data_IF_798145876954
#
_entry.id   IF_798145876954
#
_cell.length_a   1.000
_cell.length_b   1.000
_cell.length_c   1.000
_cell.angle_alpha   90.00
_cell.angle_beta   90.00
_cell.angle_gamma   90.00
#
_symmetry.space_group_name_H-M   'P 1'
#
loop_
_entity.id
_entity.type
_entity.pdbx_description
1 polymer ?
#
# COMPACT_ATOMS: atom_id res chain seq x y z
N UNK A 1 87.49 37.55 34.75
CA UNK A 1 88.52 37.09 35.65
C UNK A 1 87.96 36.64 36.25
N UNK A 2 88.94 34.81 36.97
CA UNK A 2 88.47 34.03 38.08
C UNK A 2 87.00 33.58 38.53
N UNK A 3 86.85 32.14 38.15
CA UNK A 3 87.01 31.31 39.19
C UNK A 3 86.15 31.40 40.28
N UNK A 4 85.28 29.90 40.70
CA UNK A 4 85.74 28.99 41.34
C UNK A 4 84.97 28.06 41.74
N UNK A 5 84.54 26.40 41.19
CA UNK A 5 84.68 25.52 41.56
C UNK A 5 83.95 24.94 43.16
N UNK A 6 83.15 23.98 43.35
CA UNK A 6 82.90 23.23 44.58
C UNK A 6 81.59 22.88 44.44
N UNK A 7 81.39 21.58 44.26
CA UNK A 7 81.59 20.28 44.42
C UNK A 7 80.48 19.04 44.96
N UNK A 8 79.69 18.26 44.32
CA UNK A 8 79.94 16.99 44.81
C UNK A 8 78.54 17.03 45.77
N UNK A 9 77.48 16.25 45.52
CA UNK A 9 77.29 14.99 45.76
C UNK A 9 75.97 14.03 45.31
N UNK A 10 75.95 13.37 44.67
CA UNK A 10 74.53 12.24 44.17
C UNK A 10 73.88 11.20 45.34
N UNK A 11 73.09 12.15 45.44
CA UNK A 11 71.77 10.72 45.97
C UNK A 11 70.76 10.24 44.99
N UNK A 12 70.84 8.81 44.85
CA UNK A 12 70.16 8.29 43.57
C UNK A 12 68.77 8.33 44.84
N UNK A 13 67.78 8.25 44.32
CA UNK A 13 66.66 8.19 45.31
C UNK A 13 65.83 7.11 43.80
N UNK A 14 65.65 5.94 44.58
CA UNK A 14 64.83 5.06 43.39
C UNK A 14 63.21 5.23 44.17
N UNK A 15 62.76 6.11 43.03
CA UNK A 15 61.32 5.84 42.93
C UNK A 15 60.58 4.58 42.00
N UNK A 16 59.36 3.84 42.58
CA UNK A 16 58.55 3.01 41.89
C UNK A 16 57.89 3.51 41.07
N UNK A 17 57.80 3.02 39.59
CA UNK A 17 57.11 3.59 38.38
C UNK A 17 55.86 2.59 39.07
N UNK A 18 54.76 3.32 39.29
CA UNK A 18 53.57 2.57 39.68
C UNK A 18 52.91 2.89 38.17
N UNK A 19 52.57 2.02 37.40
CA UNK A 19 51.78 2.16 36.04
C UNK A 19 50.93 1.80 36.78
N UNK A 20 49.84 3.43 35.96
CA UNK A 20 48.71 2.97 36.17
C UNK A 20 47.70 2.82 35.18
N UNK A 21 47.45 1.73 34.90
CA UNK A 21 46.91 0.87 33.38
C UNK A 21 45.71 1.66 33.29
N UNK A 22 45.59 2.97 32.47
CA UNK A 22 44.24 3.16 31.83
C UNK A 22 44.02 2.40 30.66
N UNK A 23 42.64 1.67 31.32
CA UNK A 23 41.94 0.85 30.45
C UNK A 23 40.89 1.95 29.62
N UNK A 24 41.29 2.57 28.18
CA UNK A 24 40.10 2.97 27.99
C UNK A 24 38.86 2.26 27.28
N UNK A 25 37.98 2.09 28.21
CA UNK A 25 36.90 1.58 27.80
C UNK A 25 36.35 2.44 26.44
N UNK A 26 36.87 2.30 25.04
CA UNK A 26 35.55 2.76 23.86
C UNK A 26 34.90 2.33 24.48
N UNK A 27 33.55 2.72 25.41
CA UNK A 27 32.12 2.27 24.94
C UNK A 27 31.97 3.15 23.62
N UNK A 28 31.55 1.75 22.57
CA UNK A 28 31.04 1.59 21.19
C UNK A 28 29.44 2.30 21.49
N UNK A 29 28.80 3.34 21.55
CA UNK A 29 27.72 4.18 21.49
C UNK A 29 27.33 3.84 20.00
N UNK A 30 26.99 2.79 20.07
CA UNK A 30 25.89 2.87 18.96
C UNK A 30 24.86 3.30 19.06
N UNK A 31 24.49 4.50 18.04
CA UNK A 31 23.50 5.46 17.82
C UNK A 31 22.55 4.58 18.18
N UNK A 32 21.86 4.38 19.17
CA UNK A 32 20.54 3.61 19.10
C UNK A 32 19.53 4.59 18.19
N UNK A 33 19.02 3.71 17.09
CA UNK A 33 18.20 4.61 15.77
C UNK A 33 17.35 4.68 17.30
N UNK A 34 16.91 5.78 16.97
CA UNK A 34 15.47 6.70 17.36
C UNK A 34 14.51 6.01 16.77
N UNK A 35 13.93 4.74 17.34
CA UNK A 35 12.65 4.27 17.15
C UNK A 35 11.30 5.66 16.87
N UNK A 36 10.88 6.18 16.05
CA UNK A 36 9.88 6.84 15.91
C UNK A 36 9.20 6.56 17.00
N UNK A 37 8.31 7.45 17.99
CA UNK A 37 7.26 6.52 19.33
C UNK A 37 6.14 6.05 18.71
N UNK A 38 5.90 5.06 18.58
CA UNK A 38 4.79 4.00 18.85
C UNK A 38 3.53 4.87 19.50
N UNK A 39 2.44 5.30 18.58
CA UNK A 39 1.64 5.78 19.51
C UNK A 39 0.24 5.03 19.89
N UNK A 40 0.11 4.88 20.69
CA UNK A 40 -1.28 4.07 21.11
C UNK A 40 -2.36 4.07 20.53
N UNK A 41 -2.66 4.93 20.11
CA UNK A 41 -3.75 5.65 19.34
C UNK A 41 -3.55 5.31 17.71
N UNK A 42 -2.68 4.77 17.10
CA UNK A 42 -2.16 4.46 15.91
C UNK A 42 -3.23 3.49 16.02
N UNK A 43 -3.28 3.44 14.52
CA UNK A 43 -4.77 2.02 13.81
C UNK A 43 -4.14 1.00 13.16
N UNK A 44 -4.22 0.31 13.23
CA UNK A 44 -3.54 -1.01 12.57
C UNK A 44 -4.96 -1.65 12.27
N UNK A 45 -5.31 -2.05 11.04
CA UNK A 45 -6.04 -3.13 10.39
C UNK A 45 -7.35 -2.58 10.96
N UNK A 46 -8.37 -0.90 11.26
CA UNK A 46 -9.11 -1.11 12.01
C UNK A 46 -9.20 -1.06 13.38
N UNK A 47 -8.23 -1.06 14.54
CA UNK A 47 -8.12 -1.31 16.00
C UNK A 47 -7.13 -0.77 15.86
N UNK A 48 -7.09 0.27 17.01
CA UNK A 48 -5.92 0.53 18.03
C UNK A 48 -4.57 0.06 18.30
N UNK A 49 -3.44 0.02 18.38
CA UNK A 49 -2.40 -0.32 19.01
C UNK A 49 -2.96 -1.01 20.27
N UNK A 50 -3.21 -0.07 20.83
CA UNK A 50 -3.42 -0.21 22.22
C UNK A 50 -4.66 -1.52 22.33
N UNK A 51 -6.27 -1.29 21.59
CA UNK A 51 -7.38 -2.76 21.33
C UNK A 51 -6.43 -3.63 20.98
N UNK A 52 -5.42 -3.68 20.26
CA UNK A 52 -4.68 -4.69 19.68
C UNK A 52 -3.94 -5.53 20.55
N UNK A 53 -3.42 -4.98 21.73
CA UNK A 53 -2.48 -5.74 22.96
C UNK A 53 -0.80 -6.13 22.09
N UNK A 54 -0.43 -5.51 21.07
CA UNK A 54 0.53 -5.98 20.12
C UNK A 54 1.72 -5.23 20.62
N UNK A 55 2.83 -5.69 20.67
CA UNK A 55 4.11 -5.56 20.57
C UNK A 55 4.39 -4.31 20.10
N UNK A 56 5.26 -3.60 20.79
CA UNK A 56 5.87 -2.02 19.73
C UNK A 56 6.42 -2.68 18.59
N UNK A 57 7.35 -3.77 18.69
CA UNK A 57 8.60 -3.97 17.34
C UNK A 57 7.29 -4.62 16.71
N UNK A 58 6.23 -5.02 16.81
CA UNK A 58 5.23 -6.04 15.75
C UNK A 58 4.42 -4.45 14.90
N UNK A 59 4.30 -2.94 15.33
CA UNK A 59 4.55 -1.48 14.81
C UNK A 59 5.25 -1.34 14.21
N UNK A 60 4.59 -0.32 13.30
CA UNK A 60 5.63 0.63 11.95
C UNK A 60 6.30 1.51 12.77
N UNK A 61 7.61 1.73 12.49
CA UNK A 61 8.07 2.87 13.20
C UNK A 61 7.92 4.33 12.00
N UNK A 62 7.25 5.07 12.23
CA UNK A 62 6.30 6.21 11.85
C UNK A 62 6.99 7.54 12.91
N UNK A 63 7.56 8.49 12.20
CA UNK A 63 7.86 9.82 12.99
C UNK A 63 6.58 11.19 12.21
N UNK A 64 6.02 10.71 11.44
CA UNK A 64 5.10 12.14 10.64
C UNK A 64 4.00 11.99 11.55
N UNK A 65 3.32 12.98 11.37
CA UNK A 65 2.19 13.59 12.10
C UNK A 65 1.19 12.93 11.90
N UNK A 66 0.67 13.08 10.75
CA UNK A 66 -0.64 11.79 9.57
C UNK A 66 0.00 11.27 8.69
N UNK A 67 -0.22 9.90 9.28
CA UNK A 67 0.17 9.20 8.16
C UNK A 67 -1.13 8.16 7.80
N UNK A 68 -1.14 7.12 6.60
CA UNK A 68 -1.79 6.18 5.94
C UNK A 68 -1.49 4.92 5.23
N UNK A 69 -1.53 4.35 5.17
CA UNK A 69 -0.97 3.22 4.51
C UNK A 69 -2.47 2.13 3.88
N UNK A 70 -2.11 2.36 2.62
CA UNK A 70 -3.21 1.33 1.70
C UNK A 70 -2.54 0.53 0.80
N UNK A 71 -3.46 -0.48 0.00
CA UNK A 71 -3.48 -1.25 -0.86
C UNK A 71 -3.92 -0.63 -2.51
N UNK A 72 -3.72 -1.74 -3.28
CA UNK A 72 -4.48 -0.84 -4.70
C UNK A 72 -5.98 -0.88 -4.55
N UNK A 73 -6.55 -2.25 -3.57
CA UNK A 73 -8.34 -1.88 -3.26
C UNK A 73 -8.74 -1.27 -2.44
N UNK A 74 -7.68 -0.32 -1.57
CA UNK A 74 -8.44 0.59 -0.63
C UNK A 74 -8.16 -0.13 0.88
N UNK A 75 -7.31 -1.29 0.71
CA UNK A 75 -7.57 -1.77 2.64
C UNK A 75 -6.81 -0.90 3.60
N UNK A 76 -6.88 0.05 4.29
CA UNK A 76 -6.44 0.03 4.84
C UNK A 76 -5.37 -0.58 6.26
N UNK A 77 -3.99 -0.72 5.84
CA UNK A 77 -3.38 -1.39 7.13
C UNK A 77 -2.68 -0.41 8.17
N UNK A 78 -2.36 1.30 7.82
CA UNK A 78 -1.77 1.49 9.03
C UNK A 78 -2.83 3.23 8.54
N UNK A 79 -2.83 3.48 10.32
CA UNK A 79 -3.37 4.99 10.37
C UNK A 79 -2.76 5.43 11.46
N UNK A 80 -2.60 6.95 11.66
CA UNK A 80 -1.94 8.39 12.32
C UNK A 80 -2.84 9.25 11.92
N UNK A 81 -4.13 9.35 12.75
CA UNK A 81 -4.53 11.01 12.33
C UNK A 81 -5.03 11.10 10.83
N UNK A 82 -4.82 9.86 9.86
CA UNK A 82 -4.92 10.24 8.62
C UNK A 82 -6.34 10.79 7.99
N UNK A 83 -7.45 11.12 8.84
CA UNK A 83 -8.32 11.31 8.43
C UNK A 83 -8.82 13.21 9.25
N UNK A 84 -8.05 13.54 10.03
CA UNK A 84 -7.35 15.04 10.20
C UNK A 84 -7.23 15.92 9.46
N UNK A 85 -7.65 16.93 9.12
CA UNK A 85 -7.42 17.81 7.68
C UNK A 85 -5.71 18.76 8.22
N UNK A 86 -5.35 18.24 6.96
CA UNK A 86 -3.79 19.09 7.34
C UNK A 86 -3.18 20.17 5.84
N UNK A 87 -2.23 20.74 5.79
CA UNK A 87 -1.92 21.29 4.76
C UNK A 87 -0.94 20.53 3.86
N UNK A 88 -1.30 20.28 2.75
CA UNK A 88 -0.74 19.44 1.57
C UNK A 88 0.83 19.74 0.79
N UNK A 89 1.00 20.82 0.95
CA UNK A 89 1.63 21.87 0.17
C UNK A 89 1.95 21.21 -1.56
N UNK A 90 2.79 20.93 -1.97
CA UNK A 90 2.96 20.68 -3.71
C UNK A 90 2.62 19.06 -3.63
N UNK A 91 2.24 18.34 -2.78
CA UNK A 91 1.36 17.13 -3.19
C UNK A 91 0.19 17.29 -3.63
N UNK A 92 -0.46 18.42 -3.42
CA UNK A 92 -1.46 19.29 -4.38
C UNK A 92 -1.60 18.87 -5.77
N UNK A 93 0.35 18.82 -6.32
CA UNK A 93 0.23 19.17 -7.81
C UNK A 93 -0.12 17.56 -8.63
N UNK A 94 -0.55 16.75 -7.75
CA UNK A 94 -0.95 15.57 -8.57
C UNK A 94 -2.42 15.72 -8.88
N UNK A 95 -2.79 16.00 -8.12
CA UNK A 95 -4.44 16.35 -8.73
C UNK A 95 -4.19 17.12 -10.01
N UNK A 96 -3.48 18.50 -9.72
CA UNK A 96 -3.31 18.76 -10.98
C UNK A 96 -3.07 18.47 -11.73
N UNK A 97 -2.25 17.56 -12.32
CA UNK A 97 -1.07 16.50 -13.02
C UNK A 97 -2.91 15.96 -13.52
N UNK A 98 -3.43 15.31 -12.74
CA UNK A 98 -4.72 14.44 -12.90
C UNK A 98 -5.53 15.50 -14.04
N UNK A 99 -6.23 16.74 -13.36
CA UNK A 99 -7.08 17.06 -13.43
C UNK A 99 -6.74 17.59 -15.59
N UNK A 100 -4.82 18.43 -15.67
CA UNK A 100 -4.61 18.58 -16.47
C UNK A 100 -4.76 17.82 -17.83
N UNK A 101 -4.47 16.17 -17.60
CA UNK A 101 -4.86 15.37 -18.24
C UNK A 101 -5.72 14.79 -18.80
N UNK A 102 -7.40 14.99 -17.94
CA UNK A 102 -8.40 14.43 -17.91
C UNK A 102 -9.16 15.69 -19.11
N UNK A 103 -8.77 17.00 -19.14
CA UNK A 103 -9.19 18.57 -19.36
C UNK A 103 -8.22 18.73 -20.82
N UNK A 104 -7.33 18.56 -21.14
CA UNK A 104 -6.43 18.83 -22.03
C UNK A 104 -6.73 18.38 -23.28
N UNK A 105 -7.02 19.28 -24.58
CA UNK A 105 -7.17 19.25 -25.86
C UNK A 105 -6.04 18.12 -26.47
N UNK A 106 -6.19 17.39 -27.54
CA UNK A 106 -5.01 16.95 -28.19
C UNK A 106 -4.18 18.36 -28.61
N UNK A 107 -2.89 17.71 -28.39
CA UNK A 107 -1.38 18.42 -28.93
C UNK A 107 -1.74 19.97 -28.31
N UNK A 108 -2.21 19.58 -26.81
CA UNK A 108 -1.80 20.97 -26.13
C UNK A 108 -0.73 21.45 -25.81
N UNK A 109 0.18 22.94 -26.04
CA UNK A 109 1.40 23.28 -25.76
C UNK A 109 0.57 24.42 -24.63
N UNK A 110 2.10 24.37 -23.57
CA UNK A 110 1.85 25.04 -22.41
C UNK A 110 3.00 26.38 -22.76
N UNK A 111 2.58 27.25 -21.96
CA UNK A 111 3.59 28.60 -22.27
C UNK A 111 3.34 29.24 -21.37
N UNK A 112 4.77 29.47 -20.03
CA UNK A 112 4.79 30.20 -19.20
C UNK A 112 4.97 31.74 -19.45
N UNK A 113 3.44 32.00 -18.71
CA UNK A 113 3.08 33.04 -18.44
C UNK A 113 3.87 34.32 -17.75
N UNK A 114 3.86 35.70 -17.60
CA UNK A 114 4.16 36.40 -16.88
C UNK A 114 3.89 36.25 -15.00
N UNK A 115 2.83 35.70 -14.99
CA UNK A 115 1.96 35.20 -13.81
C UNK A 115 2.55 34.08 -13.31
N UNK A 116 2.06 33.33 -14.16
CA UNK A 116 3.55 31.72 -13.95
C UNK A 116 5.07 32.16 -13.32
N UNK A 117 5.65 33.05 -14.21
CA UNK A 117 6.97 32.64 -13.85
C UNK A 117 7.23 33.66 -12.56
N UNK A 118 6.12 34.66 -12.07
CA UNK A 118 6.14 35.12 -10.92
C UNK A 118 5.87 34.67 -9.25
N UNK A 119 5.33 33.22 -9.46
CA UNK A 119 4.86 32.51 -8.71
C UNK A 119 6.12 32.24 -7.04
N UNK A 120 7.12 32.07 -7.87
CA UNK A 120 7.92 31.99 -7.14
C UNK A 120 8.05 30.66 -6.50
N UNK A 121 9.60 30.11 -5.69
CA UNK A 121 9.76 29.25 -5.14
C UNK A 121 10.61 28.11 -6.07
N UNK A 122 9.94 26.77 -6.56
CA UNK A 122 10.02 26.20 -7.51
C UNK A 122 10.16 25.83 -8.45
N UNK A 123 10.95 26.85 -9.71
CA UNK A 123 10.68 27.56 -10.96
C UNK A 123 10.77 26.04 -12.01
N UNK A 124 11.38 25.03 -11.64
CA UNK A 124 11.40 23.91 -12.47
C UNK A 124 12.56 24.54 -13.51
N UNK A 125 13.45 25.22 -13.24
CA UNK A 125 14.69 26.07 -14.59
C UNK A 125 13.54 26.64 -15.68
N UNK A 126 12.24 27.23 -15.57
CA UNK A 126 11.94 27.68 -16.58
C UNK A 126 11.43 28.81 -16.62
N UNK A 127 11.42 29.89 -17.71
CA UNK A 127 11.57 31.11 -17.45
C UNK A 127 9.98 31.68 -18.25
N UNK A 128 9.71 32.85 -18.01
CA UNK A 128 8.62 33.29 -18.66
C UNK A 128 9.08 33.82 -20.48
N UNK A 129 7.60 32.89 -21.11
CA UNK A 129 8.07 32.98 -22.65
C UNK A 129 8.33 31.24 -23.03
N UNK A 130 8.55 30.50 -22.08
CA UNK A 130 9.10 29.23 -22.28
C UNK A 130 7.79 28.84 -23.16
N UNK A 131 7.88 27.59 -24.22
CA UNK A 131 6.74 26.96 -24.49
C UNK A 131 7.43 25.33 -24.51
N UNK A 132 6.43 24.95 -24.34
CA UNK A 132 6.95 23.41 -23.83
C UNK A 132 5.32 22.28 -24.38
N UNK A 133 5.88 21.19 -24.92
CA UNK A 133 4.99 20.45 -25.17
C UNK A 133 4.16 19.61 -23.45
N UNK A 134 3.14 19.05 -23.89
CA UNK A 134 2.06 18.83 -22.55
C UNK A 134 2.97 17.67 -21.43
N UNK A 135 3.57 17.45 -22.15
CA UNK A 135 4.11 15.87 -21.71
C UNK A 135 5.44 16.77 -21.22
N UNK A 136 5.96 17.56 -21.61
CA UNK A 136 7.38 17.95 -20.90
C UNK A 136 6.58 19.28 -19.94
N UNK A 137 5.22 19.82 -20.08
CA UNK A 137 4.61 20.16 -19.04
C UNK A 137 4.48 19.28 -17.89
N UNK A 138 3.84 18.54 -17.47
CA UNK A 138 3.80 17.85 -16.51
C UNK A 138 4.96 16.68 -15.76
N UNK A 139 6.28 16.56 -16.70
CA UNK A 139 7.81 16.51 -16.41
C UNK A 139 8.03 17.71 -15.40
N UNK A 140 7.94 18.84 -15.74
CA UNK A 140 8.36 19.85 -15.26
C UNK A 140 7.35 20.32 -13.67
N UNK A 141 6.19 19.48 -13.59
CA UNK A 141 5.51 19.87 -12.92
C UNK A 141 5.71 18.95 -11.62
N UNK A 142 5.86 17.52 -11.85
CA UNK A 142 6.15 16.35 -11.02
C UNK A 142 7.55 16.21 -10.48
N UNK A 143 8.33 16.19 -11.48
CA UNK A 143 10.20 15.85 -11.10
C UNK A 143 10.18 16.95 -10.25
N UNK A 144 10.62 18.14 -10.54
CA UNK A 144 11.27 18.67 -9.66
C UNK A 144 10.11 19.85 -8.90
N UNK A 145 9.30 19.62 -8.82
CA UNK A 145 7.84 19.87 -7.79
C UNK A 145 7.81 21.38 -8.90
N UNK A 146 7.66 21.66 -9.83
CA UNK A 146 7.54 23.05 -10.39
C UNK A 146 6.08 24.06 -10.53
N UNK A 147 6.38 25.06 -9.57
CA UNK A 147 5.17 26.08 -9.56
C UNK A 147 4.61 26.60 -10.65
N UNK A 148 5.60 26.82 -11.04
CA UNK A 148 6.05 27.92 -12.98
C UNK A 148 4.63 26.48 -13.84
N UNK A 149 5.31 25.49 -13.89
CA UNK A 149 4.60 24.63 -14.48
C UNK A 149 3.23 24.36 -13.83
N UNK A 150 2.46 24.14 -12.78
CA UNK A 150 1.72 23.96 -12.24
C UNK A 150 0.53 25.42 -12.81
N UNK A 151 0.99 26.21 -12.00
CA UNK A 151 0.68 27.16 -12.83
C UNK A 151 0.22 27.91 -14.71
N UNK A 152 1.33 27.87 -15.39
CA UNK A 152 0.84 27.45 -16.27
C UNK A 152 0.39 26.53 -17.11
N UNK A 153 0.03 25.13 -16.76
CA UNK A 153 -1.10 24.09 -16.93
C UNK A 153 -2.37 24.39 -16.59
N UNK A 154 -2.81 25.07 -15.44
CA UNK A 154 -3.62 25.73 -14.81
C UNK A 154 -4.14 26.51 -16.14
N UNK A 155 -3.61 27.73 -16.36
CA UNK A 155 -3.76 29.08 -17.07
C UNK A 155 -3.76 27.94 -18.48
N UNK A 156 -3.68 27.04 -19.15
CA UNK A 156 -3.84 26.88 -20.58
C UNK A 156 -4.58 25.79 -20.32
N UNK A 157 -4.81 25.27 -19.84
CA UNK A 157 -6.25 24.16 -19.57
C UNK A 157 -7.27 24.67 -18.93
N UNK A 158 -7.27 25.63 -18.50
CA UNK A 158 -8.48 26.26 -18.12
C UNK A 158 -9.18 27.27 -18.71
N UNK A 159 -8.22 27.66 -19.93
CA UNK A 159 -8.16 28.33 -21.19
C UNK A 159 -9.49 27.72 -21.76
N UNK A 160 -8.55 26.33 -22.32
CA UNK A 160 -9.34 25.18 -22.85
C UNK A 160 -10.90 24.93 -22.14
N UNK A 161 -10.94 25.04 -21.06
CA UNK A 161 -12.38 24.37 -20.35
C UNK A 161 -13.59 25.81 -20.73
N UNK A 162 -13.17 26.57 -20.45
CA UNK A 162 -14.09 27.74 -20.96
C UNK A 162 -14.01 28.02 -21.64
N UNK A 163 -12.86 27.92 -23.01
CA UNK A 163 -13.53 27.91 -24.37
C UNK A 163 -14.51 26.92 -24.83
N UNK A 164 -14.88 25.57 -24.08
CA UNK A 164 -15.59 24.40 -23.68
C UNK A 164 -17.01 24.89 -23.51
N UNK A 165 -16.18 25.24 -21.80
CA UNK A 165 -18.12 26.06 -21.40
C UNK A 165 -17.53 27.17 -20.60
N UNK A 166 -18.28 28.12 -21.74
CA UNK A 166 -18.04 29.28 -20.89
C UNK A 166 -18.82 29.73 -19.50
N UNK A 167 -19.69 28.93 -19.27
CA UNK A 167 -20.61 28.53 -17.56
C UNK A 167 -19.77 28.89 -16.43
N UNK A 168 -18.55 28.23 -16.63
CA UNK A 168 -17.08 28.15 -16.33
C UNK A 168 -16.76 29.78 -15.39
N UNK A 169 -16.84 30.74 -16.31
CA UNK A 169 -16.14 32.15 -16.20
C UNK A 169 -15.29 32.45 -17.27
N UNK A 170 -14.64 33.36 -16.55
CA UNK A 170 -13.43 34.28 -17.13
C UNK A 170 -11.87 33.88 -16.74
N UNK A 171 -12.05 33.49 -15.67
CA UNK A 171 -10.29 33.02 -14.83
C UNK A 171 -10.09 31.62 -15.24
N UNK A 172 -9.25 31.32 -16.36
CA UNK A 172 -9.10 30.15 -16.30
C UNK A 172 -8.30 29.28 -14.93
N UNK A 173 -7.83 30.44 -14.11
CA UNK A 173 -7.06 29.25 -12.46
C UNK A 173 -8.31 29.08 -11.75
N UNK A 174 -9.04 29.77 -11.66
CA UNK A 174 -10.16 29.68 -10.61
C UNK A 174 -11.34 28.46 -11.82
N UNK A 175 -11.32 28.64 -13.04
CA UNK A 175 -12.04 27.84 -13.30
C UNK A 175 -11.51 26.10 -13.28
N UNK A 176 -9.93 26.02 -13.40
CA UNK A 176 -9.21 24.61 -13.27
C UNK A 176 -9.18 24.28 -11.67
N UNK A 177 -8.87 25.31 -10.55
CA UNK A 177 -9.06 24.92 -9.17
C UNK A 177 -10.25 24.39 -8.88
N UNK A 178 -11.74 24.80 -9.52
CA UNK A 178 -12.81 24.07 -9.23
C UNK A 178 -13.22 22.95 -10.03
N UNK A 179 -12.50 22.52 -11.26
CA UNK A 179 -12.26 21.31 -11.11
C UNK A 179 -11.46 20.12 -10.74
N UNK A 180 -10.05 20.67 -9.84
CA UNK A 180 -9.63 19.69 -8.82
C UNK A 180 -10.56 19.66 -7.96
N UNK A 181 -11.28 20.51 -7.45
CA UNK A 181 -11.99 20.36 -6.06
C UNK A 181 -13.70 19.13 -6.64
N UNK A 182 -13.88 19.37 -7.88
CA UNK A 182 -14.91 18.40 -8.23
C UNK A 182 -14.06 16.84 -8.08
N UNK A 183 -13.42 16.87 -9.11
CA UNK A 183 -12.41 15.62 -9.35
C UNK A 183 -12.08 14.79 -7.80
N UNK A 184 -11.57 15.61 -7.38
CA UNK A 184 -11.45 15.47 -5.30
C UNK A 184 -12.83 14.72 -4.94
N UNK A 185 -13.96 15.03 -5.29
CA UNK A 185 -15.13 14.83 -4.60
C UNK A 185 -15.69 13.23 -5.52
N UNK A 186 -15.56 13.69 -7.11
CA UNK A 186 -15.30 12.50 -7.49
C UNK A 186 -14.96 11.02 -7.01
N UNK A 187 -13.65 11.45 -6.43
CA UNK A 187 -12.53 10.57 -6.30
C UNK A 187 -13.37 9.60 -4.53
N UNK A 188 -13.72 10.72 -3.81
CA UNK A 188 -13.79 10.32 -2.83
C UNK A 188 -13.67 11.10 -1.45
N UNK A 189 -12.88 12.16 -2.02
CA UNK A 189 -12.52 12.84 -1.16
C UNK A 189 -13.47 14.23 -0.01
N UNK A 190 -13.42 13.69 0.93
CA UNK A 190 -14.71 14.33 1.75
C UNK A 190 -14.16 15.65 2.51
N UNK A 191 -12.64 15.10 2.83
CA UNK A 191 -12.23 16.76 3.73
C UNK A 191 -10.76 17.17 2.81
N UNK A 192 -10.93 17.43 1.62
CA UNK A 192 -9.94 18.19 0.76
C UNK A 192 -10.55 19.14 -0.49
N UNK A 193 -9.98 20.19 0.23
CA UNK A 193 -10.21 21.82 -0.70
C UNK A 193 -8.80 22.06 -1.31
N UNK A 194 -8.79 22.37 -2.49
CA UNK A 194 -7.79 22.73 -3.62
C UNK A 194 -8.02 24.18 -4.03
N UNK A 195 -7.41 25.17 -3.29
CA UNK A 195 -7.23 26.86 -3.72
C UNK A 195 -6.53 27.53 -5.24
N UNK A 196 -5.34 27.10 -5.00
CA UNK A 196 -4.15 27.14 -5.98
C UNK A 196 -3.77 25.30 -6.73
N UNK A 197 -3.36 25.76 -7.95
CA UNK A 197 -2.61 24.18 -8.53
C UNK A 197 -1.56 24.01 -8.29
N UNK A 198 -0.46 24.89 -7.41
CA UNK A 198 0.76 24.52 -6.93
C UNK A 198 0.89 23.89 -5.17
N UNK A 199 -0.04 24.52 -4.43
CA UNK A 199 -0.06 23.55 -2.87
C UNK A 199 0.59 25.10 -2.46
N UNK A 200 0.91 26.34 -2.54
CA UNK A 200 1.32 27.10 -1.27
C UNK A 200 0.60 27.65 -0.93
N UNK A 201 0.71 27.84 0.47
CA UNK A 201 -0.01 27.64 1.75
C UNK A 201 -0.03 29.07 2.86
N UNK A 202 0.88 29.98 2.43
CA UNK A 202 1.22 31.41 3.16
C UNK A 202 1.35 32.36 2.08
N UNK A 203 1.57 34.03 2.87
CA UNK A 203 1.88 35.20 2.30
C UNK A 203 0.21 34.80 1.72
N UNK A 204 0.21 35.44 0.18
CA UNK A 204 -0.61 36.07 -1.08
C UNK A 204 -1.80 34.39 -1.25
N UNK A 205 -1.22 33.32 -0.47
CA UNK A 205 -2.10 31.74 -1.01
C UNK A 205 -2.28 31.26 0.25
N UNK A 206 -2.51 32.23 1.79
CA UNK A 206 -2.90 31.79 2.68
C UNK A 206 -4.69 31.59 2.64
N UNK A 207 -4.78 30.67 3.02
CA UNK A 207 -6.28 30.39 2.88
C UNK A 207 -7.04 29.11 3.34
N UNK A 208 -7.56 28.50 3.03
CA UNK A 208 -8.78 26.99 3.35
C UNK A 208 -7.65 25.85 2.46
N UNK A 209 -6.88 26.21 1.68
CA UNK A 209 -6.20 24.63 1.02
C UNK A 209 -5.89 23.63 2.18
N UNK A 210 -6.69 22.75 2.30
CA UNK A 210 -6.67 21.60 3.31
C UNK A 210 -6.76 19.61 2.77
N UNK A 211 -6.25 19.13 3.12
CA UNK A 211 -6.90 17.30 2.72
C UNK A 211 -5.69 16.72 3.96
N UNK A 212 -6.46 15.60 3.78
CA UNK A 212 -5.91 14.32 4.86
C UNK A 212 -5.66 13.62 4.37
N UNK A 213 -4.39 12.85 5.16
CA UNK A 213 -3.67 11.64 4.34
C UNK A 213 -4.71 10.59 4.03
N UNK A 214 -5.81 9.96 4.27
CA UNK A 214 -6.70 9.30 3.96
C UNK A 214 -6.97 9.57 2.35
N UNK A 215 -7.97 11.21 2.25
CA UNK A 215 -8.11 11.61 0.79
C UNK A 215 -6.92 11.31 0.21
N UNK A 216 -5.59 11.60 0.46
CA UNK A 216 -4.13 12.16 -0.59
C UNK A 216 -3.82 10.45 -0.89
N UNK A 217 -4.28 9.54 0.00
CA UNK A 217 -4.04 8.05 -0.51
C UNK A 217 -4.88 7.57 -1.61
N UNK A 218 -6.09 7.88 -1.49
CA UNK A 218 -7.52 7.64 -2.63
C UNK A 218 -6.59 8.60 -3.89
N UNK A 219 -6.08 10.22 -4.02
CA UNK A 219 -5.58 10.50 -4.74
C UNK A 219 -4.38 9.99 -5.32
N UNK A 220 -3.50 9.40 -4.62
CA UNK A 220 -2.35 8.59 -5.09
C UNK A 220 -2.88 7.68 -5.82
N UNK A 221 -3.57 6.44 -5.48
CA UNK A 221 -4.03 5.48 -6.54
C UNK A 221 -4.68 5.95 -7.75
N UNK A 222 -5.93 7.53 -7.80
CA UNK A 222 -6.10 7.79 -9.21
C UNK A 222 -4.92 8.29 -9.97
N UNK A 223 -4.10 8.34 -9.40
CA UNK A 223 -2.95 9.13 -10.15
C UNK A 223 -2.26 8.00 -10.48
N UNK A 224 -1.97 7.15 -9.67
CA UNK A 224 -1.05 5.59 -10.23
C UNK A 224 -1.51 4.64 -11.87
N UNK A 225 -3.63 5.30 -11.84
CA UNK A 225 -3.92 4.58 -12.36
C UNK A 225 -3.83 5.33 -14.15
N UNK A 226 -2.94 6.36 -14.26
CA UNK A 226 -2.84 6.62 -15.43
C UNK A 226 -1.23 6.83 -15.55
N UNK A 227 -1.36 6.40 -16.60
CA UNK A 227 -0.04 5.45 -17.55
C UNK A 227 1.27 6.51 -17.36
N UNK A 228 0.89 7.95 -17.86
CA UNK A 228 1.86 8.82 -18.12
C UNK A 228 2.65 9.51 -17.07
N UNK A 229 1.43 9.28 -15.76
CA UNK A 229 1.48 10.25 -14.59
C UNK A 229 2.72 8.82 -13.52
N UNK A 230 2.37 7.80 -13.90
CA UNK A 230 2.88 6.50 -13.45
C UNK A 230 4.82 6.57 -13.86
N UNK A 231 4.64 6.82 -15.16
CA UNK A 231 6.24 6.87 -16.25
C UNK A 231 7.25 7.77 -15.70
N UNK A 232 6.18 9.15 -15.44
CA UNK A 232 7.18 10.42 -15.03
C UNK A 232 7.42 10.41 -13.85
N UNK A 233 6.65 9.79 -12.78
CA UNK A 233 7.11 9.74 -11.09
C UNK A 233 7.86 8.78 -10.60
N UNK A 234 8.34 7.74 -11.30
CA UNK A 234 8.69 6.16 -11.01
C UNK A 234 10.01 6.39 -12.05
N UNK A 235 9.81 7.49 -13.09
CA UNK A 235 11.48 7.53 -14.21
C UNK A 235 12.40 8.30 -13.21
N UNK A 236 12.32 8.97 -12.50
CA UNK A 236 13.92 10.09 -11.35
C UNK A 236 14.02 11.30 -12.33
N UNK A 237 15.32 11.48 -12.08
CA UNK A 237 15.76 12.83 -12.94
C UNK A 237 15.73 13.04 -14.44
N UNK A 238 15.40 13.59 -15.38
CA UNK A 238 14.84 13.93 -16.60
C UNK A 238 15.08 14.87 -17.64
N UNK A 239 15.21 14.76 -18.40
CA UNK A 239 15.30 16.21 -19.73
C UNK A 239 14.18 16.52 -20.15
N UNK A 240 13.96 17.92 -20.20
CA UNK A 240 12.69 18.32 -21.04
C UNK A 240 13.23 19.16 -21.87
N UNK A 241 12.90 19.56 -23.51
CA UNK A 241 12.77 20.44 -24.15
C UNK A 241 11.34 21.14 -24.32
N UNK A 242 12.47 22.68 -24.52
CA UNK A 242 11.43 23.98 -24.33
C UNK A 242 11.90 24.89 -25.38
N UNK A 243 10.74 25.54 -25.96
CA UNK A 243 11.46 26.76 -27.02
C UNK A 243 11.49 27.73 -26.15
N UNK A 244 12.34 28.54 -25.77
CA UNK A 244 13.02 29.65 -25.08
C UNK A 244 13.53 30.71 -26.69
N UNK A 245 13.06 31.93 -26.34
CA UNK A 245 13.22 32.86 -27.92
C UNK A 245 13.31 32.66 -29.12
N UNK A 246 12.43 31.51 -29.15
CA UNK A 246 12.37 30.92 -31.19
C UNK A 246 13.24 29.74 -30.74
N UNK A 247 14.13 29.42 -29.84
CA UNK A 247 15.14 28.56 -30.01
C UNK A 247 14.49 27.35 -29.12
N UNK A 248 15.25 25.91 -29.21
CA UNK A 248 15.07 24.76 -28.56
C UNK A 248 16.59 24.77 -27.21
N UNK A 249 16.19 25.07 -26.23
CA UNK A 249 16.47 24.35 -25.38
C UNK A 249 16.09 22.61 -24.31
N UNK A 250 17.27 22.67 -24.01
CA UNK A 250 16.80 21.90 -23.12
C UNK A 250 16.94 21.68 -21.53
N UNK A 251 16.56 21.11 -20.64
CA UNK A 251 16.32 21.93 -19.16
C UNK A 251 16.83 20.43 -18.57
N UNK A 252 17.63 19.88 -17.64
CA UNK A 252 17.28 18.97 -17.09
C UNK A 252 16.04 19.51 -15.48
N UNK A 253 15.98 18.05 -15.16
CA UNK A 253 14.80 18.17 -14.33
C UNK A 253 15.12 17.00 -12.88
N UNK A 254 15.74 17.58 -12.01
CA UNK A 254 16.18 16.79 -11.13
C UNK A 254 15.20 16.27 -10.11
N UNK A 255 14.77 14.99 -9.78
CA UNK A 255 13.42 14.68 -9.26
C UNK A 255 14.11 15.10 -7.62
N UNK A 256 12.72 15.05 -6.74
CA UNK A 256 12.76 15.50 -5.60
C UNK A 256 12.58 14.43 -4.59
N UNK A 257 12.20 13.24 -5.61
CA UNK A 257 11.59 12.21 -4.71
C UNK A 257 13.26 11.05 -4.43
N UNK A 258 13.78 11.28 -3.66
CA UNK A 258 14.71 10.01 -2.82
C UNK A 258 14.38 8.76 -2.71
N UNK A 259 13.51 8.28 -2.50
CA UNK A 259 12.90 7.16 -2.49
C UNK A 259 13.28 6.51 -3.44
N UNK A 260 13.13 6.94 -4.66
CA UNK A 260 13.47 5.86 -5.79
C UNK A 260 14.91 5.30 -5.60
N UNK A 261 15.85 6.47 -4.71
CA UNK A 261 17.20 5.49 -4.51
C UNK A 261 17.35 4.53 -3.52
N UNK A 262 16.56 5.05 -2.47
CA UNK A 262 16.96 4.36 -1.09
C UNK A 262 15.86 3.00 -1.25
N UNK A 263 15.01 2.84 -1.76
CA UNK A 263 13.99 1.55 -1.88
C UNK A 263 13.82 1.04 -2.88
N UNK A 264 14.25 0.02 -3.57
CA UNK A 264 14.10 -0.49 -4.83
C UNK A 264 12.79 -1.15 -5.62
N UNK A 265 12.06 -1.04 -4.63
CA UNK A 265 10.39 -1.43 -4.51
C UNK A 265 9.86 -0.13 -5.24
N UNK A 266 10.13 1.55 -4.92
CA UNK A 266 9.49 2.07 -5.13
C UNK A 266 9.21 2.72 -6.53
N UNK A 267 8.15 3.01 -6.75
CA UNK A 267 7.42 3.93 -8.50
C UNK A 267 6.93 5.43 -8.20
N UNK A 268 7.22 6.20 -7.13
CA UNK A 268 6.94 7.38 -7.16
C UNK A 268 6.56 7.54 -5.31
N UNK A 269 5.58 9.01 -5.17
CA UNK A 269 5.16 9.81 -6.31
C UNK A 269 5.63 11.10 -6.20
N UNK A 270 5.23 12.07 -5.03
CA UNK A 270 5.73 13.53 -4.85
C UNK A 270 5.83 13.78 -3.27
N UNK A 271 6.70 14.73 -3.47
CA UNK A 271 7.46 15.58 -1.92
C UNK A 271 6.57 16.16 -1.75
N UNK A 272 6.45 17.14 -0.83
CA UNK A 272 5.82 18.01 -0.54
C UNK A 272 6.10 18.76 0.78
N UNK A 273 6.98 20.28 0.86
CA UNK A 273 6.73 21.42 1.80
C UNK A 273 6.59 22.36 2.10
N UNK A 274 6.00 22.91 2.78
CA UNK A 274 5.78 24.49 3.26
C UNK A 274 5.87 24.58 4.22
N UNK A 275 5.88 25.94 5.59
CA UNK A 275 6.29 26.14 7.00
C UNK A 275 5.11 25.23 7.54
N UNK A 276 4.16 25.43 6.64
CA UNK A 276 2.79 25.36 7.69
C UNK A 276 2.57 22.90 7.56
N UNK A 277 2.56 23.15 6.70
CA UNK A 277 2.74 21.13 6.11
C UNK A 277 4.05 20.82 6.14
N UNK A 278 5.29 21.20 6.85
CA UNK A 278 5.66 20.21 6.71
C UNK A 278 6.38 19.29 5.66
N UNK A 279 7.66 18.56 6.28
CA UNK A 279 8.44 17.73 4.89
C UNK A 279 6.92 16.64 4.83
N UNK A 280 6.82 16.38 3.75
CA UNK A 280 5.32 15.82 3.45
C UNK A 280 5.80 15.07 2.06
N UNK A 281 5.31 13.30 2.26
CA UNK A 281 5.44 12.49 0.84
C UNK A 281 4.27 12.03 0.58
N UNK A 282 3.82 11.95 -0.38
CA UNK A 282 3.25 10.53 -1.08
C UNK A 282 3.89 10.06 -2.17
N UNK A 283 3.89 8.67 -0.92
CA UNK A 283 5.06 7.26 -2.33
C UNK A 283 3.87 6.38 -2.07
N UNK A 284 4.35 5.62 -3.38
CA UNK A 284 4.10 4.39 -3.69
C UNK A 284 4.91 3.35 -4.12
N UNK A 285 5.16 2.25 -3.88
CA UNK A 285 6.25 1.15 -3.96
C UNK A 285 4.73 -0.46 -4.52
N UNK A 286 5.95 -1.08 -5.34
CA UNK A 286 5.30 -2.28 -6.09
C UNK A 286 6.33 -3.78 -5.58
N UNK A 287 5.58 -4.36 -4.60
CA UNK A 287 7.05 -5.48 -4.72
C UNK A 287 6.08 -7.05 -5.16
N UNK A 288 6.51 -7.81 -5.99
CA UNK A 288 5.86 -8.98 -6.40
C UNK A 288 4.78 -9.08 -7.07
N UNK A 289 3.94 -7.65 -7.60
CA UNK A 289 2.68 -7.26 -7.98
C UNK A 289 1.99 -7.11 -7.03
N UNK A 290 2.69 -6.46 -6.02
CA UNK A 290 1.39 -6.03 -4.98
C UNK A 290 1.81 -4.91 -4.77
N UNK A 291 0.34 -3.62 -4.70
CA UNK A 291 1.33 -2.01 -4.76
C UNK A 291 0.45 -1.35 -3.37
N UNK A 292 1.57 -0.71 -3.13
CA UNK A 292 0.91 -0.27 -1.93
C UNK A 292 1.27 1.34 -2.03
N UNK A 293 0.48 2.05 -1.05
CA UNK A 293 0.44 3.78 -1.53
C UNK A 293 0.41 4.37 0.34
N UNK A 294 1.37 5.08 0.67
CA UNK A 294 1.36 5.33 1.68
C UNK A 294 1.63 7.10 1.67
N UNK A 295 0.70 7.89 2.40
CA UNK A 295 0.76 9.38 2.39
C UNK A 295 1.18 9.31 4.23
N UNK A 296 2.29 9.95 4.26
CA UNK A 296 3.33 10.80 5.29
C UNK A 296 2.94 12.59 5.07
N UNK A 297 2.54 12.80 6.45
CA UNK A 297 2.62 14.33 6.19
C UNK A 297 3.00 14.99 7.80
N UNK A 298 3.57 16.16 7.47
CA UNK A 298 4.28 16.58 9.03
C UNK A 298 5.47 15.84 9.60
N UNK A 299 6.27 15.14 8.62
CA UNK A 299 7.80 14.26 8.99
C UNK A 299 8.76 15.38 10.09
N UNK A 300 9.35 15.38 10.81
CA UNK A 300 10.36 15.99 11.34
C UNK A 300 11.70 16.60 10.59
N UNK A 301 11.89 16.05 9.31
CA UNK A 301 12.38 16.74 8.17
C UNK A 301 12.35 15.61 7.04
N UNK A 302 12.72 16.36 5.97
CA UNK A 302 12.92 16.08 4.62
C UNK A 302 13.34 14.30 4.31
N UNK A 303 14.45 14.04 4.72
CA UNK A 303 14.88 12.56 4.96
C UNK A 303 13.85 11.45 5.89
N UNK A 304 13.42 12.41 6.87
CA UNK A 304 12.70 11.63 7.53
C UNK A 304 10.97 10.68 6.81
N UNK A 305 10.07 11.86 5.84
CA UNK A 305 9.46 11.19 5.12
C UNK A 305 9.77 10.24 4.73
N UNK A 306 10.98 10.00 3.56
CA UNK A 306 11.11 8.88 2.93
C UNK A 306 11.68 7.50 3.77
N UNK A 307 12.02 8.10 4.82
CA UNK A 307 12.58 7.08 6.09
C UNK A 307 10.87 6.43 6.54
N UNK A 308 10.09 7.06 7.00
CA UNK A 308 8.73 6.94 7.49
C UNK A 308 7.92 5.84 6.58
N UNK A 309 8.03 6.29 5.19
CA UNK A 309 7.32 5.63 4.22
C UNK A 309 8.06 4.10 3.79
N UNK A 310 9.19 4.16 3.95
CA UNK A 310 9.58 3.02 3.78
C UNK A 310 9.69 1.99 5.19
N UNK A 311 9.56 2.54 5.88
CA UNK A 311 9.35 1.33 7.33
C UNK A 311 7.79 1.32 7.18
N UNK A 312 6.67 2.16 6.38
CA UNK A 312 5.52 1.80 6.49
C UNK A 312 5.06 0.72 5.50
N UNK A 313 6.10 0.81 4.40
CA UNK A 313 6.06 -0.50 2.90
C UNK A 313 6.55 -1.70 3.26
N UNK A 314 7.61 -1.66 4.26
CA UNK A 314 8.13 -2.79 4.58
C UNK A 314 7.66 -3.81 5.76
N UNK A 315 7.12 -2.76 6.33
CA UNK A 315 5.88 -3.65 7.73
C UNK A 315 4.95 -3.97 7.24
N UNK A 316 3.88 -2.98 6.39
CA UNK A 316 2.78 -4.28 5.13
C UNK A 316 3.67 -4.94 4.42
N UNK A 317 4.31 -5.28 3.71
CA UNK A 317 5.54 -6.53 3.16
C UNK A 317 5.44 -7.65 4.30
N UNK A 318 6.42 -7.53 5.34
CA UNK A 318 6.33 -8.17 5.68
C UNK A 318 4.87 -8.54 7.00
N UNK A 319 4.21 -8.24 6.63
CA UNK A 319 2.46 -8.93 7.23
C UNK A 319 1.63 -9.26 6.55
N UNK A 320 1.85 -8.87 4.98
CA UNK A 320 0.69 -9.38 4.34
C UNK A 320 0.87 -10.98 3.63
N UNK A 321 0.15 -11.41 3.71
CA UNK A 321 0.59 -12.79 3.30
C UNK A 321 -0.25 -13.93 2.51
N UNK A 322 0.32 -14.38 1.16
CA UNK A 322 -0.76 -14.82 0.43
C UNK A 322 -1.00 -16.71 0.93
N UNK A 323 -1.79 -16.95 1.49
CA UNK A 323 -2.56 -18.35 1.63
C UNK A 323 -3.49 -19.15 1.02
N UNK A 324 -2.94 -20.19 0.17
CA UNK A 324 -3.32 -21.44 -0.63
C UNK A 324 -4.93 -21.56 0.07
N UNK A 325 -6.51 -21.31 -0.37
CA UNK A 325 -7.27 -21.76 0.37
C UNK A 325 -7.23 -23.10 0.57
N UNK A 326 -7.02 -24.25 -0.50
CA UNK A 326 -6.78 -25.49 -0.16
C UNK A 326 -5.54 -25.90 0.45
N UNK A 327 -5.25 -26.39 1.47
CA UNK A 327 -4.34 -26.64 2.66
C UNK A 327 -4.04 -27.81 3.27
N UNK A 328 -4.27 -29.31 2.64
CA UNK A 328 -4.21 -30.21 3.26
C UNK A 328 -2.85 -31.27 2.32
N UNK A 329 -2.48 -32.68 3.00
CA UNK A 329 -1.80 -33.59 2.20
C UNK A 329 -2.55 -34.31 1.54
N UNK A 330 -3.82 -34.81 1.79
CA UNK A 330 -4.90 -35.52 1.01
C UNK A 330 -4.79 -35.49 -0.62
N UNK A 331 -4.86 -35.82 -1.74
CA UNK A 331 -5.17 -35.78 -2.97
C UNK A 331 -5.85 -36.75 -3.69
N UNK A 332 -6.57 -36.07 -4.55
CA UNK A 332 -7.31 -36.64 -5.36
C UNK A 332 -7.03 -36.45 -6.76
N UNK A 333 -8.14 -37.11 -8.01
CA UNK A 333 -7.81 -37.04 -9.46
C UNK A 333 -8.75 -35.93 -9.90
N UNK A 334 -8.62 -35.11 -10.81
CA UNK A 334 -9.89 -34.21 -11.14
C UNK A 334 -9.92 -33.88 -12.88
N UNK A 335 -10.53 -33.46 -13.59
CA UNK A 335 -10.24 -33.31 -15.07
C UNK A 335 -10.52 -31.66 -14.35
N UNK A 336 -9.30 -30.97 -14.54
CA UNK A 336 -9.48 -29.36 -15.10
C UNK A 336 -9.19 -29.26 -16.24
N UNK A 337 -9.75 -28.30 -17.30
CA UNK A 337 -9.42 -27.72 -18.34
C UNK A 337 -9.14 -28.58 -18.76
N UNK A 338 -9.76 -29.78 -18.93
CA UNK A 338 -9.29 -30.78 -20.21
C UNK A 338 -8.40 -31.95 -20.14
N UNK A 339 -7.83 -31.72 -19.07
CA UNK A 339 -6.63 -32.79 -18.31
C UNK A 339 -6.79 -33.34 -16.75
N UNK A 340 -6.51 -34.82 -16.94
CA UNK A 340 -6.54 -35.40 -15.20
C UNK A 340 -5.18 -34.54 -14.96
N UNK A 341 -5.75 -33.95 -13.72
CA UNK A 341 -4.50 -33.56 -12.92
C UNK A 341 -4.98 -33.95 -11.30
N UNK A 342 -3.71 -34.15 -10.52
CA UNK A 342 -3.83 -34.07 -8.71
C UNK A 342 -3.98 -33.26 -8.45
N UNK A 343 -5.30 -32.72 -7.66
CA UNK A 343 -5.85 -31.20 -6.85
C UNK A 343 -5.54 -32.23 -5.46
N UNK A 344 -5.99 -30.70 -4.60
CA UNK A 344 -5.83 -31.56 -2.77
C UNK A 344 -7.17 -31.62 -2.71
N UNK A 345 -7.20 -32.77 -1.83
CA UNK A 345 -8.63 -32.95 -1.54
C UNK A 345 -9.06 -32.10 -0.37
N UNK A 346 -9.95 -31.47 -0.12
CA UNK A 346 -10.65 -30.48 0.44
C UNK A 346 -11.38 -31.38 1.77
N UNK A 347 -12.54 -32.21 0.96
CA UNK A 347 -13.37 -33.11 1.76
C UNK A 347 -13.52 -34.05 1.48
N UNK A 348 -14.44 -34.71 2.08
CA UNK A 348 -15.19 -36.00 1.40
C UNK A 348 -16.89 -35.81 2.18
N UNK A 349 -17.55 -35.97 1.23
CA UNK A 349 -18.79 -35.68 1.09
C UNK A 349 -19.75 -36.72 1.48
N UNK A 350 -21.12 -36.99 2.63
CA UNK A 350 -21.51 -38.33 2.82
C UNK A 350 -22.51 -38.23 1.90
N UNK A 351 -23.11 -39.36 0.86
CA UNK A 351 -23.66 -39.84 0.25
C UNK A 351 -24.91 -40.74 0.61
N UNK A 352 -26.40 -39.68 0.83
CA UNK A 352 -27.48 -39.76 1.34
C UNK A 352 -28.25 -41.39 0.85
N UNK A 353 -27.67 -41.64 -0.37
CA UNK A 353 -28.70 -42.66 -0.69
C UNK A 353 -27.39 -44.16 -0.49
N UNK A 354 -26.45 -44.10 -0.45
CA UNK A 354 -25.20 -45.25 0.61
C UNK A 354 -25.11 -44.81 1.87
N UNK A 355 -24.57 -46.23 2.13
CA UNK A 355 -24.04 -46.64 3.90
C UNK A 355 -22.73 -45.86 3.82
N UNK A 356 -21.79 -46.53 3.24
CA UNK A 356 -20.67 -46.52 3.12
C UNK A 356 -19.55 -45.35 1.79
N UNK A 357 -20.24 -45.31 1.24
CA UNK A 357 -19.88 -44.24 0.20
C UNK A 357 -19.88 -42.90 0.70
N UNK A 358 -18.66 -41.91 0.14
CA UNK A 358 -18.22 -40.50 0.33
C UNK A 358 -17.95 -40.28 -1.24
N UNK A 359 -18.53 -38.81 -1.35
CA UNK A 359 -17.94 -37.85 -2.59
C UNK A 359 -16.44 -37.23 -1.95
N UNK A 360 -15.26 -37.52 -2.64
CA UNK A 360 -14.32 -36.79 -2.45
C UNK A 360 -14.36 -35.30 -2.56
N UNK A 361 -13.98 -34.80 -2.67
CA UNK A 361 -14.18 -33.09 -2.71
C UNK A 361 -13.00 -32.09 -2.54
N UNK A 362 -12.84 -31.53 -4.13
CA UNK A 362 -11.80 -29.85 -3.98
C UNK A 362 -12.85 -28.85 -3.84
N UNK A 363 -12.09 -27.52 -4.45
CA UNK A 363 -12.57 -26.24 -4.46
C UNK A 363 -12.64 -26.06 -5.63
N UNK A 364 -13.81 -25.59 -6.28
CA UNK A 364 -14.44 -25.32 -7.83
C UNK A 364 -12.88 -24.32 -8.58
N UNK A 365 -11.95 -23.54 -7.95
CA UNK A 365 -10.94 -23.43 -8.14
C UNK A 365 -9.65 -24.04 -6.77
N UNK A 366 -9.26 -24.97 -7.70
CA UNK A 366 -8.42 -25.50 -6.55
C UNK A 366 -7.11 -24.77 -6.14
N UNK A 367 -6.62 -23.92 -7.05
CA UNK A 367 -5.16 -22.64 -7.03
C UNK A 367 -5.55 -21.45 -6.52
N UNK A 368 -6.65 -21.54 -5.92
CA UNK A 368 -7.57 -20.36 -5.51
C UNK A 368 -6.45 -19.91 -4.14
N UNK A 369 -6.27 -18.76 -3.98
CA UNK A 369 -5.58 -18.37 -2.93
C UNK A 369 -6.05 -16.94 -2.39
N UNK A 370 -5.99 -16.36 -1.06
CA UNK A 370 -6.47 -15.38 -0.62
C UNK A 370 -5.30 -14.22 0.22
N UNK A 371 -5.08 -13.53 -0.17
CA UNK A 371 -4.42 -12.11 0.77
C UNK A 371 -5.02 -11.90 2.35
N UNK A 372 -4.34 -12.08 3.35
CA UNK A 372 -4.70 -11.83 4.13
C UNK A 372 -3.31 -10.75 5.31
N UNK A 373 -3.96 -10.16 6.22
CA UNK A 373 -2.74 -9.37 6.88
C UNK A 373 -2.79 -10.27 8.81
N UNK A 374 -1.83 -10.47 8.82
CA UNK A 374 -1.19 -11.45 9.62
C UNK A 374 -1.51 -11.31 11.21
N UNK A 375 -1.44 -9.67 11.14
CA UNK A 375 -1.67 -9.18 12.35
C UNK A 375 -3.20 -8.95 12.67
N UNK A 376 -3.86 -9.31 11.82
CA UNK A 376 -5.69 -9.98 11.86
C UNK A 376 -5.84 -11.17 12.47
N UNK A 377 -4.87 -11.95 12.86
CA UNK A 377 -4.92 -13.48 13.46
C UNK A 377 -5.41 -14.22 12.44
N UNK A 378 -5.40 -15.34 12.80
CA UNK A 378 -5.61 -16.62 12.34
C UNK A 378 -6.86 -16.82 11.34
N UNK A 379 -6.80 -17.10 9.70
CA UNK A 379 -8.17 -17.43 9.43
C UNK A 379 -8.65 -18.87 10.07
N UNK A 380 -9.72 -18.89 10.02
CA UNK A 380 -11.06 -19.88 10.39
C UNK A 380 -11.91 -20.49 8.78
N UNK A 381 -11.86 -21.76 8.95
CA UNK A 381 -12.94 -21.89 8.37
C UNK A 381 -14.35 -22.88 8.58
N UNK A 382 -15.08 -22.57 7.62
CA UNK A 382 -16.46 -23.61 7.83
C UNK A 382 -17.12 -24.44 6.66
N UNK A 383 -17.31 -25.70 6.61
CA UNK A 383 -17.51 -26.50 5.91
C UNK A 383 -19.19 -26.57 5.81
N UNK A 384 -19.97 -26.26 4.90
CA UNK A 384 -21.36 -26.52 4.38
C UNK A 384 -21.56 -28.67 3.60
N UNK A 385 -22.46 -28.88 3.91
CA UNK A 385 -22.38 -30.26 3.06
C UNK A 385 -23.66 -29.88 2.15
N UNK A 386 -23.95 -30.41 0.87
CA UNK A 386 -25.35 -30.24 0.39
C UNK A 386 -25.47 -32.24 0.89
N UNK A 387 -27.34 -32.08 0.86
CA UNK A 387 -27.51 -33.58 0.88
C UNK A 387 -27.46 -34.14 -0.49
N UNK A 388 -27.04 -35.17 -0.45
CA UNK A 388 -26.45 -35.47 -1.82
C UNK A 388 -27.29 -36.93 -2.70
N UNK A 389 -27.72 -36.78 -3.27
CA UNK A 389 -28.63 -38.24 -4.00
C UNK A 389 -28.47 -38.33 -5.62
N UNK A 390 -28.73 -39.87 -5.51
CA UNK A 390 -28.87 -40.26 -6.91
C UNK A 390 -27.50 -40.25 -7.70
N UNK A 391 -27.05 -40.05 -9.13
CA UNK A 391 -25.39 -39.91 -9.68
C UNK A 391 -24.85 -38.23 -9.40
N UNK A 392 -23.62 -38.35 -8.42
CA UNK A 392 -23.32 -37.33 -8.65
C UNK A 392 -22.04 -37.59 -9.29
N UNK A 393 -21.82 -36.32 -10.55
CA UNK A 393 -20.70 -36.71 -11.12
C UNK A 393 -19.80 -35.52 -10.93
N UNK A 394 -18.26 -36.07 -11.50
CA UNK A 394 -17.13 -35.19 -11.90
C UNK A 394 -17.36 -33.60 -11.70
N UNK A 395 -17.19 -32.62 -10.43
CA UNK A 395 -17.44 -31.45 -10.95
C UNK A 395 -18.73 -30.85 -10.31
N UNK A 396 -19.89 -31.79 -10.07
CA UNK A 396 -21.16 -31.45 -9.47
C UNK A 396 -20.83 -30.89 -8.11
N UNK A 397 -21.46 -29.77 -7.51
CA UNK A 397 -21.33 -29.34 -6.22
C UNK A 397 -21.62 -29.93 -5.49
N UNK A 398 -20.88 -30.40 -4.13
CA UNK A 398 -21.49 -30.88 -3.08
C UNK A 398 -21.36 -30.25 -1.89
N UNK A 399 -21.15 -29.09 -1.53
CA UNK A 399 -21.14 -28.00 -0.63
C UNK A 399 -20.53 -26.86 -0.71
N UNK A 400 -20.06 -26.10 0.22
CA UNK A 400 -19.76 -24.92 0.19
C UNK A 400 -18.49 -24.55 1.11
N UNK A 401 -17.40 -23.85 1.24
CA UNK A 401 -16.18 -23.60 2.17
C UNK A 401 -16.17 -22.06 2.42
N UNK A 402 -16.48 -21.60 3.75
CA UNK A 402 -16.17 -19.85 3.60
C UNK A 402 -14.63 -19.49 4.53
N UNK A 403 -14.05 -19.23 4.54
CA UNK A 403 -13.13 -18.55 4.88
C UNK A 403 -13.43 -17.22 5.71
N UNK A 404 -12.32 -16.89 7.03
CA UNK A 404 -13.42 -15.85 7.68
C UNK A 404 -11.69 -15.64 8.63
N UNK A 405 -11.79 -14.09 7.96
CA UNK A 405 -10.26 -13.79 9.01
C UNK A 405 -11.20 -12.15 9.97
N UNK A 406 -10.83 -12.80 11.54
CA UNK A 406 -12.10 -11.71 12.50
C UNK A 406 -13.40 -11.65 12.32
N UNK A 407 -14.08 -13.13 12.24
CA UNK A 407 -15.71 -12.96 11.61
C UNK A 407 -16.32 -12.60 10.46
N UNK A 408 -15.04 -11.50 9.99
CA UNK A 408 -15.46 -11.52 8.37
C UNK A 408 -15.05 -12.47 7.51
N UNK A 409 -15.81 -12.31 6.48
CA UNK A 409 -15.59 -13.64 5.21
C UNK A 409 -14.41 -13.08 4.18
N UNK A 410 -13.89 -13.57 4.08
CA UNK A 410 -12.59 -13.46 3.03
C UNK A 410 -12.34 -14.09 2.01
N UNK A 411 -13.45 -15.08 2.58
CA UNK A 411 -13.70 -15.66 0.54
C UNK A 411 -14.27 -17.12 0.62
N UNK A 412 -15.39 -17.40 0.40
CA UNK A 412 -16.19 -18.23 -0.13
C UNK A 412 -16.06 -19.04 -1.44
N UNK A 413 -15.81 -20.42 -1.27
CA UNK A 413 -15.74 -21.44 -2.30
C UNK A 413 -16.89 -22.53 -2.91
N UNK A 414 -17.11 -22.86 -3.74
CA UNK A 414 -18.18 -24.12 -3.58
C UNK A 414 -17.08 -25.35 -3.64
N UNK A 415 -17.63 -26.42 -3.14
CA UNK A 415 -16.67 -27.57 -3.25
C UNK A 415 -17.37 -28.29 -4.51
N UNK A 416 -16.77 -29.09 -5.14
CA UNK A 416 -16.96 -29.67 -6.33
C UNK A 416 -16.46 -31.13 -6.12
N UNK A 417 -17.11 -32.49 -6.49
CA UNK A 417 -17.05 -33.54 -6.62
C UNK A 417 -15.60 -33.74 -7.38
N UNK A 418 -14.43 -34.65 -7.36
CA UNK A 418 -13.19 -35.19 -7.82
C UNK A 418 -13.69 -36.22 -8.94
N UNK A 419 -14.68 -37.26 -8.31
CA UNK A 419 -14.76 -38.49 -9.26
C UNK A 419 -16.29 -38.24 -9.40
N UNK A 420 -17.08 -39.13 -10.23
CA UNK A 420 -18.26 -39.48 -10.21
C UNK A 420 -18.55 -40.62 -9.47
N UNK A 421 -19.92 -40.57 -8.37
CA UNK A 421 -20.30 -41.41 -7.68
C UNK A 421 -21.78 -42.01 -7.87
N UNK A 422 -21.90 -43.13 -8.66
CA UNK A 422 -22.63 -43.55 -9.36
C UNK A 422 -24.15 -44.03 -8.09
N UNK A 423 -25.48 -43.51 -8.92
CA UNK A 423 -26.29 -44.22 -7.62
C UNK A 423 -26.54 -45.24 -7.34
N UNK A 424 -27.28 -45.61 -6.24
CA UNK A 424 -26.98 -47.72 -5.89
C UNK A 424 -28.09 -48.38 -6.80
N UNK A 425 -27.56 -49.34 -7.56
CA UNK A 425 -28.13 -49.89 -8.33
C UNK A 425 -29.34 -50.84 -7.33
N UNK A 426 -30.74 -51.28 -7.96
CA UNK A 426 -31.54 -52.09 -7.62
C UNK A 426 -31.28 -53.05 -6.24
N UNK A 427 -30.14 -53.49 -6.34
CA UNK A 427 -29.63 -55.09 -5.86
C UNK A 427 -28.94 -54.27 -4.34
N UNK A 428 -28.21 -53.10 -4.81
CA UNK A 428 -27.34 -51.83 -3.71
C UNK A 428 -28.47 -51.28 -2.94
N UNK A 429 -29.96 -50.51 -3.53
CA UNK A 429 -31.03 -50.42 -3.05
C UNK A 429 -31.53 -51.10 -1.85
N UNK A 430 -31.64 -52.57 -2.65
CA UNK A 430 -32.56 -53.28 -1.51
C UNK A 430 -31.46 -53.60 -0.25
N UNK A 431 -29.80 -54.10 -0.37
CA UNK A 431 -29.29 -54.46 0.63
C UNK A 431 -28.90 -52.81 1.43
N UNK A 432 -29.19 -51.55 1.08
CA UNK A 432 -29.28 -50.60 1.91
C UNK A 432 -30.28 -50.71 2.89
N UNK A 433 -31.32 -50.82 2.41
CA UNK A 433 -32.86 -50.14 2.82
C UNK A 433 -32.61 -51.83 3.97
N UNK A 434 -32.62 -52.45 3.78
CA UNK A 434 -32.10 -53.97 4.69
C UNK A 434 -31.17 -53.51 5.98
N UNK A 435 -29.92 -53.15 5.58
CA UNK A 435 -28.81 -52.49 6.59
C UNK A 435 -29.72 -51.55 7.10
N UNK A 436 -30.41 -50.08 7.01
CA UNK A 436 -31.04 -49.33 7.53
C UNK A 436 -31.52 -49.49 8.95
N UNK A 437 -32.64 -50.79 8.22
CA UNK A 437 -33.61 -51.36 8.96
C UNK A 437 -33.29 -52.30 10.19
N UNK A 438 -31.74 -52.70 10.09
CA UNK A 438 -31.71 -53.47 11.22
C UNK A 438 -30.58 -52.64 11.88
N UNK A 439 -30.07 -51.72 11.55
CA UNK A 439 -28.96 -50.89 12.34
C UNK A 439 -30.17 -50.09 12.99
N UNK A 440 -30.67 -49.37 12.42
CA UNK A 440 -31.85 -48.26 12.90
C UNK A 440 -32.63 -49.64 14.62
N UNK A 441 -32.68 -50.46 14.28
CA UNK A 441 -33.40 -51.47 15.14
C UNK A 441 -32.04 -51.57 16.36
N UNK A 442 -30.54 -51.41 16.26
CA UNK A 442 -29.66 -51.62 16.98
C UNK A 442 -29.00 -50.32 17.62
N UNK A 443 -29.79 -48.67 16.84
CA UNK A 443 -29.32 -47.56 17.13
C UNK A 443 -28.16 -46.90 17.21
N UNK A 444 -27.68 -48.02 15.49
CA UNK A 444 -26.78 -47.34 14.71
C UNK A 444 -26.97 -47.01 13.77
N UNK A 445 -26.67 -45.10 13.08
CA UNK A 445 -26.84 -44.63 12.29
C UNK A 445 -26.34 -45.30 11.12
N UNK A 446 -26.67 -45.93 10.24
CA UNK A 446 -25.91 -46.21 8.88
C UNK A 446 -25.93 -45.19 7.77
N UNK A 447 -24.66 -44.41 8.08
CA UNK A 447 -24.18 -43.73 6.98
C UNK A 447 -22.86 -42.74 7.04
N UNK A 448 -22.27 -42.56 6.30
CA UNK A 448 -21.16 -42.17 6.10
C UNK A 448 -20.53 -40.90 7.03
N UNK A 449 -19.75 -40.85 7.30
CA UNK A 449 -19.93 -39.16 7.98
C UNK A 449 -18.79 -38.11 7.03
N UNK A 450 -19.09 -37.89 6.83
CA UNK A 450 -18.66 -36.90 5.90
C UNK A 450 -17.50 -36.02 6.92
N UNK A 451 -16.34 -35.87 6.15
CA UNK A 451 -14.99 -35.19 6.58
C UNK A 451 -14.41 -33.99 6.21
N UNK A 452 -13.55 -32.98 7.21
CA UNK A 452 -12.93 -32.70 6.02
C UNK A 452 -11.52 -32.69 6.66
N UNK A 453 -10.56 -32.14 5.52
CA UNK A 453 -9.01 -32.94 5.32
C UNK A 453 -8.66 -31.21 5.58
N UNK A 454 -9.13 -29.85 4.53
CA UNK A 454 -8.31 -29.08 4.83
C UNK A 454 -8.31 -28.65 6.49
N UNK A 455 -7.27 -27.90 6.43
CA UNK A 455 -6.92 -27.15 7.72
C UNK A 455 -6.03 -26.15 7.23
N UNK A 456 -6.60 -25.01 7.69
CA UNK A 456 -5.80 -23.55 7.00
C UNK A 456 -4.38 -23.25 8.45
N UNK A 457 -3.61 -22.70 7.88
CA UNK A 457 -2.15 -22.54 8.51
C UNK A 457 -2.09 -21.86 9.51
N UNK A 458 -1.68 -21.93 10.55
CA UNK A 458 -1.36 -20.75 11.86
C UNK A 458 -0.51 -19.78 11.34
N UNK A 459 -0.79 -18.34 11.28
CA UNK A 459 0.07 -17.21 10.40
C UNK A 459 0.19 -16.44 11.54
N UNK A 460 -0.66 -16.54 12.70
CA UNK A 460 0.02 -15.55 14.20
C UNK A 460 0.60 -15.87 14.69
N UNK A 461 1.88 -15.80 14.74
CA UNK A 461 2.88 -16.64 15.63
C UNK A 461 3.16 -15.40 17.36
N UNK A 462 2.77 -14.07 16.86
CA UNK A 462 2.68 -13.01 17.91
C UNK A 462 1.94 -12.23 18.53
N UNK A 463 0.68 -13.01 18.26
CA UNK A 463 -0.09 -11.97 19.22
C UNK A 463 -0.47 -12.87 20.56
N UNK A 464 0.14 -11.76 21.70
CA UNK A 464 0.63 -12.73 23.19
C UNK A 464 -1.03 -13.02 23.43
N UNK A 465 -0.60 -14.43 23.21
CA UNK A 465 -1.85 -15.10 24.40
C UNK A 465 -2.18 -14.68 25.58
N UNK A 466 -2.44 -13.30 26.07
CA UNK A 466 -2.85 -12.72 27.36
C UNK A 466 -3.94 -13.50 27.48
N UNK A 467 -4.07 -14.61 28.27
CA UNK A 467 -5.50 -15.29 28.75
C UNK A 467 -6.03 -14.46 29.55
#
# INVERSE_FOLDING_TARGET
MRRSYVGSSTWIAIMPVIGVSVALALSLVVPATAHAEVRKADVIAGLTVEQRDIAVAACPSVDAEYAVLIDSDGTVYFDRNAYEPSQIASITKVMTAIVAIDNARENTTVTVSEKAAAIGESSANLAEGDILDFESALKALLVPSGNYAAQALAETVGAQMIESDPSLGDDPVAAFVKAMNDRAAEIGCENTVYENPHGLDDGEYEGNLHSTAADQAKVAQCAMAYDVIRAIVGGGTTTIKVKRDGKNKEIELETTDELLEMYSYAIGIKTGTTDLAGPSFMGAANKDGRELYAVVLGSTDEYQRFADTKNLFNWAYDHVRELPLANTDEVGEMTVNGSVREVPLVASASHADWIDETVDATLADPDASITVFDLEGNVSQSVTFDELHGTVNEGDKVGSIVFKQRNMVVAEQDLVACETVEAPGVIDTFKIWWMRLVGGLQGNDAQADSIVYNVMPTISNNVSNAA
#
